data_IF_719673431869
#
_entry.id   IF_719673431869
#
_cell.length_a   1.000
_cell.length_b   1.000
_cell.length_c   1.000
_cell.angle_alpha   90.00
_cell.angle_beta   90.00
_cell.angle_gamma   90.00
#
_symmetry.space_group_name_H-M   'P 1'
#
loop_
_entity.id
_entity.type
_entity.pdbx_description
1 polymer ?
#
# COMPACT_ATOMS: atom_id res chain seq x y z
N UNK A 1 4.03 -24.21 -10.64
CA UNK A 1 4.06 -22.56 -10.39
C UNK A 1 4.94 -21.96 -9.22
N UNK A 2 6.04 -20.91 -9.63
CA UNK A 2 6.89 -21.01 -8.66
C UNK A 2 6.10 -20.40 -7.11
N UNK A 3 6.15 -20.52 -5.89
CA UNK A 3 6.00 -20.02 -4.71
C UNK A 3 6.47 -18.22 -4.79
N UNK A 4 7.07 -17.84 -5.21
CA UNK A 4 7.46 -16.45 -5.56
C UNK A 4 6.82 -15.90 -6.37
N UNK A 5 6.24 -16.14 -7.69
CA UNK A 5 4.79 -15.82 -8.23
C UNK A 5 3.86 -15.81 -7.82
N UNK A 6 3.27 -17.34 -7.12
CA UNK A 6 1.78 -17.22 -6.59
C UNK A 6 1.97 -16.12 -4.63
N UNK A 7 2.93 -15.84 -4.36
CA UNK A 7 2.81 -14.59 -3.56
C UNK A 7 3.15 -13.39 -4.05
N UNK A 8 3.49 -13.03 -5.11
CA UNK A 8 3.71 -12.07 -5.68
C UNK A 8 2.55 -11.67 -6.61
N UNK A 9 1.71 -12.49 -7.18
CA UNK A 9 0.25 -12.81 -8.10
C UNK A 9 -0.47 -11.93 -6.70
N UNK A 10 -0.52 -12.72 -5.74
CA UNK A 10 -1.35 -12.80 -4.84
C UNK A 10 -1.58 -11.35 -4.24
N UNK A 11 -0.35 -10.63 -4.08
CA UNK A 11 -0.23 -9.22 -3.54
C UNK A 11 -0.70 -8.22 -4.59
N UNK A 12 -0.13 -8.32 -5.82
CA UNK A 12 -1.13 -7.13 -6.97
C UNK A 12 -2.09 -7.55 -6.99
N UNK A 13 -3.49 -8.71 -7.08
CA UNK A 13 -4.43 -8.82 -6.58
C UNK A 13 -5.27 -8.28 -5.60
N UNK A 14 -4.93 -8.19 -4.35
CA UNK A 14 -5.42 -7.90 -3.01
C UNK A 14 -4.60 -6.06 -3.32
N UNK A 15 -3.76 -5.69 -3.84
CA UNK A 15 -3.51 -4.32 -3.88
C UNK A 15 -4.52 -3.80 -4.80
N UNK A 16 -4.98 -4.34 -6.01
CA UNK A 16 -6.00 -3.97 -6.75
C UNK A 16 -7.18 -3.49 -6.34
N UNK A 17 -7.73 -4.74 -5.19
CA UNK A 17 -8.94 -4.76 -4.47
C UNK A 17 -8.88 -3.56 -3.53
N UNK A 18 -7.68 -3.15 -2.76
CA UNK A 18 -7.53 -2.07 -2.11
C UNK A 18 -7.39 -0.21 -2.65
N UNK A 19 -7.46 -0.29 -3.87
CA UNK A 19 -7.46 0.27 -5.05
C UNK A 19 -9.30 0.69 -5.11
N UNK A 20 -9.54 -0.19 -5.51
CA UNK A 20 -10.99 -0.34 -6.00
C UNK A 20 -12.21 0.18 -4.89
N UNK A 21 -11.85 -0.55 -3.22
CA UNK A 21 -12.61 0.17 -2.38
C UNK A 21 -12.34 1.33 -2.20
N UNK A 22 -11.23 1.93 -2.13
CA UNK A 22 -10.81 3.29 -2.08
C UNK A 22 -11.69 3.94 -3.32
N UNK A 23 -11.57 3.96 -3.90
CA UNK A 23 -13.14 4.50 -5.15
C UNK A 23 -14.24 4.76 -5.29
N UNK A 24 -14.74 3.20 -4.57
CA UNK A 24 -15.77 2.77 -4.05
C UNK A 24 -16.57 3.36 -2.65
N UNK A 25 -15.61 3.44 -1.97
CA UNK A 25 -16.41 3.83 -0.65
C UNK A 25 -17.03 5.58 -0.82
N UNK A 26 -15.81 6.26 -1.51
CA UNK A 26 -16.63 7.87 -1.19
C UNK A 26 -17.67 7.67 -2.21
N UNK A 27 -18.24 7.16 -3.03
CA UNK A 27 -18.76 6.86 -4.62
C UNK A 27 -20.56 6.18 -4.00
N UNK A 28 -20.44 5.51 -2.92
CA UNK A 28 -21.52 4.87 -1.95
C UNK A 28 -22.49 6.08 -1.65
N UNK A 29 -23.48 6.23 -1.84
CA UNK A 29 -24.40 6.79 -0.76
C UNK A 29 -25.46 6.44 0.15
N UNK A 30 -25.42 4.54 -0.23
CA UNK A 30 -26.02 3.47 1.11
C UNK A 30 -24.97 3.65 2.35
N UNK A 31 -25.70 3.89 3.18
CA UNK A 31 -24.63 3.86 4.37
C UNK A 31 -24.33 2.27 4.92
N UNK A 32 -25.38 1.45 4.60
CA UNK A 32 -24.73 0.40 5.15
C UNK A 32 -23.76 -0.61 3.94
N UNK A 33 -23.80 0.01 2.97
CA UNK A 33 -23.29 -0.69 1.86
C UNK A 33 -21.79 0.08 2.20
N UNK A 34 -21.83 1.35 1.89
CA UNK A 34 -20.00 2.16 2.68
C UNK A 34 -20.03 1.31 3.88
N UNK A 35 -20.47 1.12 5.01
CA UNK A 35 -20.04 0.63 5.99
C UNK A 35 -19.30 -0.79 6.14
N UNK A 36 -20.30 -1.57 5.05
CA UNK A 36 -19.88 -2.68 4.76
C UNK A 36 -18.52 -3.08 3.57
N UNK A 37 -18.52 -2.02 2.65
CA UNK A 37 -17.20 -1.72 1.95
C UNK A 37 -15.92 -1.26 2.90
N UNK A 38 -16.45 -0.53 3.79
CA UNK A 38 -14.63 -0.27 4.83
C UNK A 38 -14.26 -1.65 5.66
N UNK A 39 -15.46 -2.22 6.36
CA UNK A 39 -15.26 -3.59 6.85
C UNK A 39 -14.51 -4.24 5.59
N UNK A 40 -14.44 -4.70 4.49
CA UNK A 40 -13.70 -5.44 3.51
C UNK A 40 -12.75 -4.90 3.10
N UNK A 41 -12.72 -3.37 3.46
CA UNK A 41 -10.76 -2.96 2.72
C UNK A 41 -10.49 -3.07 3.61
N UNK A 42 -10.86 -3.18 5.08
CA UNK A 42 -9.49 -3.22 6.61
C UNK A 42 -9.67 -4.76 6.58
N UNK A 43 -10.22 -5.64 5.91
CA UNK A 43 -9.80 -6.87 5.77
C UNK A 43 -8.79 -7.64 4.77
N UNK A 44 -8.86 -6.55 3.58
CA UNK A 44 -8.22 -6.66 2.45
C UNK A 44 -6.69 -6.33 3.19
N UNK A 45 -6.84 -5.07 3.96
CA UNK A 45 -5.19 -4.64 4.37
C UNK A 45 -4.66 -5.34 5.37
N UNK A 46 -5.34 -5.92 6.25
CA UNK A 46 -4.71 -7.13 7.02
C UNK A 46 -4.35 -8.07 6.71
N UNK A 47 -5.06 -8.56 5.24
CA UNK A 47 -4.09 -9.90 4.50
C UNK A 47 -3.27 -9.42 3.53
N UNK A 48 -3.32 -8.37 3.28
CA UNK A 48 -2.09 -7.60 2.37
C UNK A 48 -1.08 -7.50 3.53
N UNK A 49 -0.90 -7.43 4.55
CA UNK A 49 0.50 -7.33 5.61
C UNK A 49 0.72 -8.41 5.89
N UNK A 50 -0.08 -9.51 6.23
CA UNK A 50 0.48 -10.59 6.71
C UNK A 50 1.49 -11.45 5.43
N UNK A 51 0.48 -11.43 4.26
CA UNK A 51 1.40 -12.12 2.67
C UNK A 51 2.39 -11.05 3.03
N UNK A 52 2.33 -9.88 3.11
CA UNK A 52 4.09 -9.05 2.79
C UNK A 52 5.40 -9.82 3.83
N UNK A 53 4.69 -9.59 5.07
CA UNK A 53 5.21 -10.25 6.17
C UNK A 53 6.24 -11.43 5.90
N UNK A 54 5.25 -12.83 5.12
CA UNK A 54 5.49 -13.67 4.94
C UNK A 54 6.61 -13.80 3.42
N UNK A 55 6.26 -12.62 2.72
CA UNK A 55 6.97 -13.00 1.23
C UNK A 55 8.55 -12.21 1.67
N UNK A 56 8.45 -11.10 2.57
CA UNK A 56 10.00 -10.90 3.17
C UNK A 56 10.64 -11.78 3.95
N UNK A 57 9.70 -12.77 4.92
CA UNK A 57 10.75 -13.53 5.91
C UNK A 57 11.38 -14.84 4.43
N UNK A 58 10.13 -15.16 3.64
CA UNK A 58 11.00 -15.90 2.29
C UNK A 58 11.95 -14.95 1.39
N UNK A 59 12.12 -14.22 1.50
CA UNK A 59 13.24 -13.22 0.36
C UNK A 59 12.42 -13.28 -0.85
N UNK A 60 11.24 -13.22 -0.99
CA UNK A 60 10.23 -13.46 -2.35
C UNK A 60 9.89 -11.74 -2.68
N UNK A 61 10.10 -10.75 -1.62
CA UNK A 61 10.01 -9.53 -1.78
C UNK A 61 11.13 -9.15 -1.15
N UNK A 62 11.53 -8.04 -1.12
CA UNK A 62 12.64 -6.76 -1.11
C UNK A 62 11.97 -5.53 -1.31
N UNK A 63 11.47 -5.16 0.19
CA UNK A 63 10.73 -3.45 0.27
C UNK A 63 12.15 -2.27 -0.40
N UNK A 64 11.19 -1.29 -0.97
CA UNK A 64 12.13 -0.70 -1.19
C UNK A 64 13.29 -0.18 0.02
N UNK A 65 14.28 0.48 -0.13
CA UNK A 65 15.59 0.78 0.95
C UNK A 65 14.99 1.94 1.59
N UNK A 66 15.33 2.23 2.71
CA UNK A 66 14.64 3.25 3.56
C UNK A 66 15.60 4.27 3.19
N UNK A 67 14.82 5.79 2.29
CA UNK A 67 15.38 6.47 2.02
C UNK A 67 16.82 7.11 2.95
N UNK A 68 17.88 7.37 2.17
CA UNK A 68 19.28 7.85 2.94
C UNK A 68 19.20 9.08 3.57
N UNK A 69 19.58 9.44 4.96
CA UNK A 69 19.85 10.71 5.62
C UNK A 69 19.91 12.00 4.68
N UNK A 70 20.60 11.62 3.79
CA UNK A 70 21.20 12.16 2.48
C UNK A 70 19.91 12.44 1.39
N UNK A 71 19.18 11.82 1.51
CA UNK A 71 18.06 11.77 0.22
C UNK A 71 17.19 12.51 1.17
N UNK A 72 16.81 12.40 2.63
CA UNK A 72 16.44 13.20 3.15
C UNK A 72 16.66 14.40 3.46
N UNK A 73 17.32 14.68 3.87
CA UNK A 73 18.23 16.16 3.98
C UNK A 73 18.18 16.81 2.64
N UNK A 74 18.80 16.55 1.72
CA UNK A 74 18.17 16.88 -0.16
C UNK A 74 16.59 17.42 -0.12
N UNK A 75 15.88 16.38 0.34
CA UNK A 75 14.38 16.88 -0.07
C UNK A 75 14.11 18.18 0.92
N UNK A 76 14.54 17.88 2.32
CA UNK A 76 14.20 18.71 2.99
C UNK A 76 14.77 20.27 2.82
N UNK A 77 15.59 20.48 2.21
CA UNK A 77 15.99 21.23 1.72
C UNK A 77 15.81 22.27 0.93
N UNK A 78 15.27 21.85 -0.14
CA UNK A 78 14.50 22.42 -1.25
C UNK A 78 13.04 22.80 -0.58
N UNK A 79 12.55 21.78 0.23
CA UNK A 79 11.11 22.38 0.22
C UNK A 79 11.26 23.79 1.92
N UNK A 80 12.59 23.77 2.31
CA UNK A 80 12.94 25.21 2.89
C UNK A 80 13.31 26.32 2.51
N UNK A 81 13.56 25.96 1.62
CA UNK A 81 14.61 27.28 0.09
C UNK A 81 13.17 28.54 0.63
N UNK A 82 13.86 29.85 0.90
CA UNK A 82 12.87 30.62 0.76
C UNK A 82 12.44 30.62 -0.80
N UNK A 83 10.80 31.07 -0.81
CA UNK A 83 10.38 31.68 -2.50
C UNK A 83 11.10 32.70 -2.73
N UNK A 84 12.21 32.84 -3.45
CA UNK A 84 12.76 34.10 -3.85
C UNK A 84 11.31 34.57 -4.88
N UNK A 85 11.29 35.81 -4.21
CA UNK A 85 9.68 36.65 -4.53
C UNK A 85 10.94 37.62 -5.17
#
# INVERSE_FOLDING_TARGET
>A
MNEKTMVADALVGINGELKMFGEMIPQTENKELKQCLKQIRNSCEMSQEKLYEVARQKSYYVPAAKATEQEVNHVKSILTQPTMH
#
